data_IF_679287823644
#
_entry.id   IF_679287823644
#
_cell.length_a   1.000
_cell.length_b   1.000
_cell.length_c   1.000
_cell.angle_alpha   90.00
_cell.angle_beta   90.00
_cell.angle_gamma   90.00
#
_symmetry.space_group_name_H-M   'P 1'
#
loop_
_entity.id
_entity.type
_entity.pdbx_description
1 polymer ?
#
# COMPACT_ATOMS: atom_id res chain seq x y z
N UNK A 1 10.05 -13.47 -28.82
CA UNK A 1 10.38 -11.74 -27.99
C UNK A 1 11.05 -11.01 -28.59
N UNK A 2 11.30 -9.97 -28.32
CA UNK A 2 12.71 -9.31 -28.88
C UNK A 2 13.81 -8.64 -27.65
N UNK A 3 12.75 -8.40 -26.71
CA UNK A 3 13.47 -8.28 -25.40
C UNK A 3 12.99 -9.38 -24.12
N UNK A 4 14.40 -9.97 -23.41
CA UNK A 4 14.35 -10.48 -22.54
C UNK A 4 14.80 -10.24 -20.78
N UNK A 5 13.75 -8.92 -20.33
CA UNK A 5 14.26 -8.97 -19.07
C UNK A 5 13.86 -9.88 -18.00
N UNK A 6 14.39 -10.04 -16.94
CA UNK A 6 14.26 -10.48 -15.65
C UNK A 6 12.99 -9.82 -15.30
N UNK A 7 11.85 -10.54 -15.65
CA UNK A 7 10.42 -9.86 -15.02
C UNK A 7 10.00 -10.29 -13.70
N UNK A 8 9.37 -9.21 -13.03
CA UNK A 8 9.52 -9.50 -11.50
C UNK A 8 7.50 -8.54 -11.42
N UNK A 9 7.05 -10.13 -10.89
CA UNK A 9 5.37 -9.52 -11.26
C UNK A 9 4.89 -9.53 -9.77
N UNK A 10 4.24 -8.73 -9.24
CA UNK A 10 3.95 -8.29 -7.84
C UNK A 10 2.20 -8.38 -7.63
N UNK A 11 1.24 -8.80 -6.76
CA UNK A 11 0.34 -8.87 -6.42
C UNK A 11 0.22 -8.60 -4.55
N UNK A 12 -1.06 -8.71 -4.54
CA UNK A 12 -1.49 -8.26 -2.96
C UNK A 12 -2.32 -7.54 -2.20
N UNK A 13 -2.93 -7.73 -1.37
CA UNK A 13 -4.15 -6.84 -1.07
C UNK A 13 -3.55 -5.35 -0.94
N UNK A 14 -2.49 -4.93 -0.29
CA UNK A 14 -2.38 -3.66 -0.26
C UNK A 14 -0.62 -3.56 -0.09
N UNK A 15 -0.33 -2.17 -0.55
CA UNK A 15 1.43 -2.31 -0.34
C UNK A 15 1.73 -2.42 -2.43
N UNK A 16 0.66 -3.04 -3.25
CA UNK A 16 1.52 -3.72 -4.32
C UNK A 16 2.17 -2.58 -5.47
N UNK A 17 1.63 -1.37 -5.56
CA UNK A 17 2.40 -0.22 -6.07
C UNK A 17 3.08 0.81 -5.24
N UNK A 18 3.29 0.86 -3.70
CA UNK A 18 4.47 1.05 -2.90
C UNK A 18 5.62 0.02 -3.45
N UNK A 19 5.49 -1.43 -3.45
CA UNK A 19 6.34 -2.48 -3.83
C UNK A 19 7.15 -2.03 -4.98
N UNK A 20 6.11 -1.90 -6.14
CA UNK A 20 6.50 -1.40 -7.76
C UNK A 20 7.60 -0.54 -7.87
N UNK A 21 6.92 1.23 -6.51
CA UNK A 21 7.74 2.10 -6.66
C UNK A 21 9.36 1.75 -6.34
N UNK A 22 9.21 0.97 -5.06
CA UNK A 22 10.35 0.32 -3.87
C UNK A 22 11.50 -0.06 -4.96
N UNK A 23 10.52 -1.10 -5.76
CA UNK A 23 11.87 -2.25 -6.70
C UNK A 23 12.10 -1.27 -7.75
N UNK A 24 11.38 -0.36 -8.36
CA UNK A 24 11.97 0.53 -9.27
C UNK A 24 13.17 1.40 -9.07
N UNK A 25 12.84 1.80 -7.74
CA UNK A 25 13.88 2.75 -7.46
C UNK A 25 15.09 2.32 -6.92
N UNK A 26 14.88 0.41 -6.87
CA UNK A 26 16.55 0.23 -6.03
C UNK A 26 17.10 -0.56 -7.38
N UNK A 27 16.30 -0.89 -8.22
CA UNK A 27 16.68 -2.08 -9.69
C UNK A 27 17.24 -0.92 -10.46
N UNK A 28 16.68 0.30 -10.65
CA UNK A 28 17.42 1.67 -11.38
C UNK A 28 18.86 1.78 -11.10
N UNK A 29 19.35 1.36 -9.49
CA UNK A 29 20.91 1.44 -9.24
C UNK A 29 21.71 0.59 -10.01
N UNK A 30 21.57 -0.62 -10.76
CA UNK A 30 22.31 -1.71 -11.51
C UNK A 30 21.74 -1.49 -12.95
N UNK A 31 20.13 -1.41 -12.76
CA UNK A 31 19.53 -2.24 -14.00
C UNK A 31 18.81 -1.34 -15.09
N UNK A 32 19.00 -0.91 -16.08
CA UNK A 32 17.76 -0.62 -16.98
C UNK A 32 16.19 -0.93 -16.72
N UNK A 33 15.37 -0.29 -15.60
CA UNK A 33 14.31 -0.66 -15.20
C UNK A 33 12.97 -0.06 -16.08
N UNK A 34 12.19 -0.97 -16.74
CA UNK A 34 10.84 -0.25 -17.02
C UNK A 34 9.81 -1.10 -16.06
N UNK A 35 8.99 -0.37 -15.85
CA UNK A 35 7.76 -0.79 -14.68
C UNK A 35 6.25 -0.09 -15.00
N UNK A 36 5.34 -1.42 -14.50
CA UNK A 36 3.97 -0.63 -15.09
C UNK A 36 3.88 0.76 -13.87
N UNK A 37 3.18 1.86 -14.89
CA UNK A 37 3.03 2.92 -14.33
C UNK A 37 1.17 3.13 -14.17
N UNK A 38 0.90 3.94 -13.10
CA UNK A 38 -0.68 4.34 -12.47
C UNK A 38 -0.93 2.82 -11.87
N UNK A 39 -1.99 3.18 -12.23
CA UNK A 39 -3.19 2.04 -12.34
C UNK A 39 -3.06 0.72 -13.47
N UNK A 40 -1.73 0.40 -13.95
CA UNK A 40 -1.88 -0.03 -15.63
C UNK A 40 -1.54 -1.50 -14.97
N UNK A 41 -2.49 -2.11 -13.89
CA UNK A 41 -2.14 -3.34 -13.30
C UNK A 41 -3.57 -4.66 -14.26
N UNK A 42 -4.22 -4.38 -14.52
CA UNK A 42 -5.08 -5.10 -15.18
C UNK A 42 -4.48 -5.73 -16.60
N UNK A 43 -5.26 -6.51 -16.94
CA UNK A 43 -4.77 -7.16 -18.74
C UNK A 43 -4.10 -6.24 -19.57
N UNK A 44 -4.71 -5.01 -19.50
CA UNK A 44 -5.43 -4.01 -21.00
C UNK A 44 -3.88 -3.24 -20.47
N UNK A 45 -3.70 -2.87 -19.04
CA UNK A 45 -2.26 -1.73 -18.66
C UNK A 45 -1.14 -2.43 -18.62
N UNK A 46 -1.23 -4.22 -18.68
CA UNK A 46 -0.21 -4.87 -18.50
C UNK A 46 0.38 -4.90 -19.77
N UNK A 47 -0.49 -4.96 -20.91
CA UNK A 47 -0.06 -5.08 -22.20
C UNK A 47 0.72 -3.52 -22.80
N UNK A 48 -0.23 -2.85 -22.36
CA UNK A 48 0.36 -1.15 -22.38
C UNK A 48 1.85 -0.95 -22.03
N UNK A 49 1.79 -1.48 -20.90
CA UNK A 49 3.24 -1.55 -20.19
C UNK A 49 4.49 -3.01 -20.88
N UNK A 50 4.06 -3.82 -21.44
CA UNK A 50 5.30 -4.59 -22.35
C UNK A 50 5.25 -4.11 -23.83
N UNK A 51 4.11 -3.00 -24.13
CA UNK A 51 4.58 -2.82 -25.67
C UNK A 51 4.79 -1.39 -25.53
N UNK A 52 5.00 -0.67 -24.24
CA UNK A 52 6.07 0.74 -24.11
C UNK A 52 7.30 0.38 -24.11
N UNK A 53 7.41 -1.07 -23.19
CA UNK A 53 8.83 -1.48 -22.75
C UNK A 53 9.94 -0.87 -23.72
N UNK A 54 10.99 -0.08 -23.39
CA UNK A 54 12.23 -0.38 -24.40
C UNK A 54 13.28 -1.39 -24.46
N UNK A 55 13.70 -1.85 -25.88
CA UNK A 55 14.54 -2.83 -26.15
C UNK A 55 15.24 -3.22 -25.48
N UNK A 56 16.29 -2.48 -24.40
CA UNK A 56 17.19 -2.29 -23.90
C UNK A 56 16.83 -2.28 -22.46
N UNK A 57 15.68 -2.82 -21.58
CA UNK A 57 15.34 -2.57 -20.55
C UNK A 57 15.94 -4.49 -19.71
N UNK A 58 16.38 -4.22 -18.73
CA UNK A 58 16.87 -5.53 -18.42
C UNK A 58 15.98 -5.87 -17.24
N UNK A 59 15.23 -5.30 -16.57
CA UNK A 59 14.67 -5.84 -15.32
C UNK A 59 13.28 -5.03 -15.68
N UNK A 60 11.69 -5.87 -16.24
CA UNK A 60 10.68 -5.50 -15.95
C UNK A 60 9.72 -6.07 -14.89
N UNK A 61 9.00 -4.74 -13.92
CA UNK A 61 8.90 -4.80 -12.90
C UNK A 61 7.01 -4.89 -13.10
N UNK A 62 6.02 -5.87 -12.94
CA UNK A 62 4.76 -5.62 -13.65
C UNK A 62 3.59 -5.55 -12.33
N UNK A 63 3.41 -5.25 -12.07
CA UNK A 63 1.83 -4.86 -10.97
C UNK A 63 0.45 -5.63 -11.40
N UNK A 64 0.02 -6.63 -10.76
CA UNK A 64 -1.04 -7.42 -11.21
C UNK A 64 -1.94 -7.33 -9.94
N UNK A 65 -2.91 -6.22 -10.15
CA UNK A 65 -4.31 -6.37 -10.11
C UNK A 65 -5.55 -7.26 -9.91
N UNK A 66 -6.08 -7.59 -9.26
CA UNK A 66 -7.39 -8.58 -9.57
C UNK A 66 -8.57 -7.89 -8.89
N UNK A 67 -10.02 -8.72 -9.52
CA UNK A 67 -10.89 -8.28 -8.85
C UNK A 67 -11.66 -9.63 -8.23
N UNK A 68 -11.26 -10.84 -9.63
CA UNK A 68 -11.80 -12.07 -9.04
C UNK A 68 -10.74 -13.28 -9.52
N UNK A 69 -11.11 -14.61 -9.20
CA UNK A 69 -10.23 -15.45 -9.30
C UNK A 69 -10.09 -15.64 -10.77
N UNK A 70 -8.87 -16.33 -11.53
CA UNK A 70 -8.02 -16.22 -12.90
C UNK A 70 -7.62 -14.97 -13.58
N UNK A 71 -7.93 -14.30 -12.58
CA UNK A 71 -7.25 -12.49 -13.16
C UNK A 71 -5.82 -12.32 -13.29
N UNK A 72 -4.92 -13.07 -11.53
CA UNK A 72 -3.62 -13.41 -11.53
C UNK A 72 -3.09 -14.24 -12.11
N UNK A 73 -3.81 -15.28 -12.51
CA UNK A 73 -3.68 -16.50 -13.34
C UNK A 73 -2.95 -15.81 -14.89
N UNK A 74 -4.20 -14.48 -15.63
CA UNK A 74 -3.75 -14.66 -16.56
C UNK A 74 -2.86 -13.33 -16.88
N UNK A 75 -2.33 -12.81 -15.94
CA UNK A 75 -1.30 -12.12 -15.95
C UNK A 75 0.03 -12.55 -15.69
N UNK A 76 0.25 -13.36 -14.73
CA UNK A 76 1.24 -14.58 -14.64
C UNK A 76 1.57 -15.19 -16.15
N UNK A 77 0.39 -16.13 -16.86
CA UNK A 77 0.61 -16.34 -18.14
C UNK A 77 1.33 -15.44 -18.70
N UNK A 78 0.82 -14.07 -19.02
CA UNK A 78 1.33 -13.09 -19.83
C UNK A 78 2.57 -12.80 -19.51
N UNK A 79 3.14 -12.53 -18.25
CA UNK A 79 4.38 -11.93 -17.86
C UNK A 79 5.49 -13.34 -17.66
N UNK A 80 5.08 -14.35 -17.55
CA UNK A 80 6.29 -15.47 -17.49
C UNK A 80 7.25 -15.06 -16.32
N UNK A 81 6.46 -14.44 -14.73
CA UNK A 81 7.82 -13.89 -14.68
C UNK A 81 8.97 -14.64 -13.86
N UNK A 82 10.22 -14.58 -13.42
CA UNK A 82 11.22 -14.60 -13.23
C UNK A 82 11.10 -14.69 -11.40
N UNK A 83 10.48 -13.93 -10.69
CA UNK A 83 10.27 -13.34 -9.88
C UNK A 83 8.70 -13.33 -9.34
N UNK A 84 7.77 -13.49 -8.48
CA UNK A 84 6.72 -13.92 -8.05
C UNK A 84 6.73 -13.13 -6.86
N UNK A 85 6.21 -12.04 -6.71
CA UNK A 85 6.18 -11.41 -5.02
C UNK A 85 4.67 -11.09 -4.86
N UNK A 86 4.11 -11.59 -3.28
CA UNK A 86 2.85 -11.46 -2.89
C UNK A 86 3.21 -10.32 -2.01
N UNK A 87 2.75 -8.96 -1.84
CA UNK A 87 2.75 -7.95 -0.75
C UNK A 87 2.24 -9.02 0.48
N UNK A 88 1.10 -8.99 0.82
CA UNK A 88 0.39 -9.76 1.43
C UNK A 88 -1.26 -10.00 1.18
N UNK A 89 -1.82 -10.71 1.66
CA UNK A 89 -3.63 -11.26 1.99
C UNK A 89 -3.69 -10.44 2.79
N UNK A 90 -4.72 -9.95 2.55
CA UNK A 90 -6.20 -8.92 3.47
C UNK A 90 -7.47 -8.95 3.01
N UNK A 91 -8.28 -8.01 3.34
CA UNK A 91 -9.66 -8.18 3.27
C UNK A 91 -10.10 -7.38 1.98
N UNK A 92 -9.03 -6.52 1.13
CA UNK A 92 -9.26 -6.21 0.29
C UNK A 92 -10.38 -6.94 -1.24
N UNK A 93 -10.87 -6.55 -1.86
CA UNK A 93 -11.74 -7.52 -2.42
C UNK A 93 -12.72 -8.22 -1.84
N UNK A 94 -13.16 -8.33 -0.63
CA UNK A 94 -13.68 -9.34 0.18
C UNK A 94 -15.17 -9.51 -0.35
N UNK A 95 -15.90 -8.32 -0.66
CA UNK A 95 -17.22 -8.59 -0.98
C UNK A 95 -17.04 -9.23 -2.35
N UNK A 96 -16.37 -9.54 -3.54
CA UNK A 96 -16.56 -10.45 -4.06
C UNK A 96 -15.83 -11.59 -4.23
N UNK A 97 -14.82 -12.09 -3.50
CA UNK A 97 -14.06 -13.11 -3.32
C UNK A 97 -14.97 -13.96 -1.83
N UNK A 98 -15.55 -13.35 -1.30
CA UNK A 98 -16.65 -13.34 0.20
C UNK A 98 -15.67 -14.47 0.94
N UNK A 99 -14.75 -14.55 0.95
CA UNK A 99 -13.38 -15.14 2.09
C UNK A 99 -11.83 -14.29 2.01
N UNK A 100 -10.91 -14.65 3.13
CA UNK A 100 -9.81 -14.43 2.87
C UNK A 100 -8.99 -15.21 2.26
N UNK A 101 -9.63 -16.93 2.34
CA UNK A 101 -8.87 -17.97 1.81
C UNK A 101 -9.48 -17.59 0.08
N UNK A 102 -10.58 -17.30 -0.42
CA UNK A 102 -10.60 -17.28 -1.64
C UNK A 102 -9.40 -15.87 -2.26
N UNK A 103 -9.22 -15.20 -0.93
CA UNK A 103 -8.90 -14.03 -1.74
C UNK A 103 -7.07 -14.47 -1.96
N UNK A 104 -6.83 -15.59 -0.62
CA UNK A 104 -4.57 -16.03 -0.62
C UNK A 104 -4.87 -16.98 -1.75
N UNK A 105 -6.43 -17.48 -2.49
CA UNK A 105 -6.34 -18.46 -3.33
C UNK A 105 -6.33 -17.54 -4.60
N UNK A 106 -6.62 -16.58 -4.83
CA UNK A 106 -6.57 -15.38 -6.06
C UNK A 106 -5.39 -15.27 -6.27
N UNK A 107 -4.72 -14.88 -4.88
CA UNK A 107 -3.22 -13.92 -4.76
C UNK A 107 -2.20 -15.32 -5.48
N UNK A 108 -2.49 -16.29 -4.99
CA UNK A 108 -1.72 -17.36 -5.25
C UNK A 108 -0.88 -17.57 -6.40
N UNK A 109 -2.57 -17.75 -7.46
CA UNK A 109 -2.41 -17.75 -8.80
C UNK A 109 -0.87 -17.20 -9.26
N UNK A 110 -0.49 -16.38 -9.04
CA UNK A 110 0.65 -15.59 -9.42
C UNK A 110 1.74 -16.88 -9.78
N UNK A 111 1.89 -17.44 -9.09
CA UNK A 111 3.06 -18.72 -9.05
C UNK A 111 3.03 -19.95 -10.60
N UNK A 112 1.28 -19.70 -10.87
CA UNK A 112 1.04 -20.87 -12.05
C UNK A 112 2.26 -21.15 -13.36
N UNK A 113 2.66 -19.23 -13.98
CA UNK A 113 3.00 -19.07 -14.93
C UNK A 113 4.80 -18.82 -14.74
N UNK A 114 4.97 -18.81 -13.14
CA UNK A 114 6.41 -18.52 -12.61
C UNK A 114 7.36 -19.52 -13.30
N UNK A 115 8.52 -19.22 -13.78
CA UNK A 115 9.17 -20.21 -14.51
C UNK A 115 9.88 -21.14 -13.52
N UNK A 116 10.56 -21.69 -13.87
CA UNK A 116 11.12 -23.42 -12.99
C UNK A 116 12.28 -22.89 -11.92
N UNK A 117 12.95 -22.32 -12.66
CA UNK A 117 13.91 -21.32 -11.83
C UNK A 117 13.63 -20.01 -11.22
N UNK A 118 12.49 -19.81 -10.92
CA UNK A 118 11.81 -18.19 -10.75
C UNK A 118 11.74 -18.55 -9.01
N UNK A 119 11.72 -17.48 -8.17
CA UNK A 119 11.24 -17.86 -6.90
C UNK A 119 9.57 -16.65 -6.64
N UNK A 120 9.24 -17.19 -5.90
CA UNK A 120 8.28 -16.74 -4.90
C UNK A 120 8.70 -16.25 -3.90
N UNK A 121 8.39 -15.02 -3.53
CA UNK A 121 8.54 -13.73 -2.64
C UNK A 121 7.87 -13.56 -1.57
N UNK A 122 6.94 -14.08 -0.28
CA UNK A 122 6.12 -13.01 0.19
C UNK A 122 6.64 -13.47 1.53
N UNK A 123 5.05 -12.89 2.69
CA UNK A 123 5.23 -12.98 3.76
C UNK A 123 5.10 -14.55 4.18
N UNK A 124 5.66 -14.56 5.39
CA UNK A 124 5.32 -16.02 6.08
C UNK A 124 4.17 -16.26 6.54
N UNK A 125 3.46 -16.74 5.95
CA UNK A 125 1.64 -16.33 6.06
C UNK A 125 1.23 -18.10 5.64
N UNK A 126 0.45 -18.60 6.86
CA UNK A 126 -0.05 -19.72 6.88
C UNK A 126 -0.89 -19.73 5.46
N UNK A 127 -1.71 -18.55 5.05
CA UNK A 127 -2.52 -18.78 4.24
C UNK A 127 -2.08 -19.06 3.11
N UNK A 128 -0.67 -17.85 2.91
CA UNK A 128 -0.20 -18.12 1.19
C UNK A 128 0.33 -19.51 1.11
N UNK A 129 1.08 -19.63 2.67
CA UNK A 129 1.40 -21.47 2.10
C UNK A 129 0.65 -22.61 1.86
N UNK A 130 -0.58 -22.77 2.13
CA UNK A 130 -1.43 -23.44 2.09
C UNK A 130 -2.14 -23.48 0.64
N UNK A 131 -2.18 -22.34 -0.11
CA UNK A 131 -2.42 -22.09 -1.33
C UNK A 131 -1.28 -21.86 -2.60
N UNK A 132 -0.24 -21.37 -1.71
CA UNK A 132 0.86 -22.20 -3.25
C UNK A 132 1.62 -23.20 -3.49
N UNK A 133 0.80 -22.99 -5.19
CA UNK A 133 1.59 -24.64 -5.39
C UNK A 133 3.03 -24.74 -6.24
N UNK A 134 3.73 -23.75 -5.72
CA UNK A 134 5.06 -23.52 -6.41
C UNK A 134 5.62 -24.60 -5.93
N UNK A 135 6.36 -25.68 -6.70
CA UNK A 135 7.62 -26.45 -6.08
C UNK A 135 9.02 -26.07 -6.12
N UNK A 136 9.38 -24.83 -6.50
CA UNK A 136 10.42 -24.15 -6.75
C UNK A 136 11.29 -23.56 -5.36
N UNK A 137 11.71 -22.59 -5.68
CA UNK A 137 12.08 -21.86 -4.72
C UNK A 137 11.09 -20.90 -3.97
N UNK A 138 11.08 -20.92 -2.61
CA UNK A 138 9.80 -20.36 -2.00
C UNK A 138 10.86 -19.04 -0.84
N UNK A 139 10.91 -17.47 -1.10
CA UNK A 139 11.12 -17.25 -0.27
C UNK A 139 10.51 -16.36 1.03
N UNK A 140 10.03 -16.65 2.11
CA UNK A 140 9.46 -16.63 3.10
C UNK A 140 9.51 -15.54 3.80
N UNK A 141 9.15 -14.16 4.25
CA UNK A 141 10.07 -13.10 4.72
C UNK A 141 9.34 -13.20 6.03
N UNK A 142 9.89 -13.89 7.24
CA UNK A 142 9.57 -13.16 8.41
C UNK A 142 9.66 -12.10 9.00
N UNK A 143 8.16 -11.20 9.86
CA UNK A 143 8.67 -9.81 9.75
C UNK A 143 9.09 -9.38 11.06
N UNK A 144 8.93 -10.98 12.27
CA UNK A 144 9.72 -11.04 13.37
C UNK A 144 11.24 -10.70 13.33
N UNK A 145 11.81 -11.20 11.86
CA UNK A 145 13.30 -10.84 12.13
C UNK A 145 14.07 -9.56 11.47
N UNK A 146 13.00 -8.61 11.50
CA UNK A 146 13.25 -6.96 11.30
C UNK A 146 13.16 -6.30 12.36
N UNK A 147 14.44 -5.84 12.36
CA UNK A 147 14.26 -4.91 13.77
C UNK A 147 14.34 -3.00 13.14
N UNK A 148 13.46 -2.76 13.26
CA UNK A 148 13.69 -1.29 13.27
C UNK A 148 14.02 -0.46 14.71
N UNK A 149 15.26 0.56 14.35
CA UNK A 149 16.22 1.01 14.70
C UNK A 149 15.29 2.37 15.35
N UNK A 150 15.15 2.98 14.14
CA UNK A 150 14.19 4.72 13.98
C UNK A 150 13.35 4.14 13.54
N UNK A 151 12.05 4.90 13.33
CA UNK A 151 10.95 5.08 13.23
C UNK A 151 10.31 6.99 13.43
N UNK A 152 10.50 7.73 12.29
CA UNK A 152 10.34 9.06 12.49
C UNK A 152 9.32 9.65 11.32
N UNK A 153 9.48 11.17 11.18
CA UNK A 153 8.77 11.68 9.88
C UNK A 153 9.65 11.59 9.03
N UNK A 154 10.99 11.27 9.04
CA UNK A 154 12.08 11.31 7.89
C UNK A 154 12.24 10.00 7.36
N UNK A 155 11.15 9.22 8.10
CA UNK A 155 11.57 7.71 7.68
C UNK A 155 11.94 6.35 8.76
N UNK A 156 12.36 5.38 8.01
CA UNK A 156 12.55 4.50 9.11
C UNK A 156 13.99 3.65 8.84
N UNK A 157 14.35 3.74 9.52
CA UNK A 157 15.98 3.13 9.70
C UNK A 157 15.99 1.82 10.24
N UNK A 158 16.09 0.37 9.81
CA UNK A 158 15.92 -0.94 10.28
C UNK A 158 17.12 -1.96 9.49
N UNK A 159 17.31 -2.68 10.74
CA UNK A 159 17.98 -4.03 10.35
C UNK A 159 17.20 -5.10 9.89
N UNK A 160 17.66 -5.72 8.48
CA UNK A 160 17.77 -7.22 7.91
C UNK A 160 18.38 -7.84 7.26
N UNK A 161 18.58 -8.84 8.22
CA UNK A 161 20.10 -9.97 7.41
C UNK A 161 21.19 -9.37 7.50
N UNK A 162 21.13 -9.05 9.39
CA UNK A 162 22.69 -8.78 9.43
C UNK A 162 22.96 -6.71 8.16
N UNK A 163 22.10 -6.20 7.89
CA UNK A 163 22.53 -5.11 7.19
C UNK A 163 21.24 -3.87 7.25
N UNK A 164 21.86 -2.73 7.73
CA UNK A 164 21.33 -1.76 7.82
C UNK A 164 20.70 -1.21 6.72
N UNK A 165 19.17 -0.76 6.77
CA UNK A 165 18.99 0.43 6.07
C UNK A 165 17.94 1.30 6.09
N UNK A 166 17.65 2.49 5.22
CA UNK A 166 17.06 3.38 5.73
C UNK A 166 16.10 3.43 4.52
N UNK A 167 14.78 3.69 4.53
CA UNK A 167 13.91 3.86 3.69
C UNK A 167 13.17 5.21 4.18
N UNK A 168 13.30 6.42 3.34
CA UNK A 168 12.66 7.60 3.87
C UNK A 168 11.01 7.48 3.32
N UNK A 169 10.06 6.53 3.98
CA UNK A 169 8.72 6.52 4.11
C UNK A 169 8.36 5.61 5.79
N UNK A 170 7.34 6.70 6.48
CA UNK A 170 7.08 5.81 7.63
C UNK A 170 6.07 4.99 7.67
N UNK A 171 6.31 3.86 8.51
CA UNK A 171 5.57 3.15 8.97
C UNK A 171 5.73 2.01 8.89
N UNK A 172 5.46 0.90 9.79
CA UNK A 172 5.88 -0.51 9.91
C UNK A 172 5.48 -1.23 8.77
N UNK A 173 4.79 -1.02 8.04
CA UNK A 173 3.91 -1.95 6.78
C UNK A 173 5.08 -1.90 5.83
N UNK A 174 5.88 -0.31 5.67
CA UNK A 174 6.39 0.13 4.51
C UNK A 174 7.54 -0.66 5.08
N UNK A 175 8.18 -0.81 6.49
CA UNK A 175 9.20 -1.67 6.48
C UNK A 175 9.36 -3.15 6.04
N UNK A 176 7.96 -3.47 6.14
CA UNK A 176 7.76 -4.79 5.69
C UNK A 176 8.03 -5.04 4.46
N UNK A 177 7.35 -3.92 3.19
CA UNK A 177 7.10 -3.52 1.72
C UNK A 177 8.66 -3.61 1.33
N UNK A 178 9.50 -2.93 2.02
CA UNK A 178 10.94 -2.86 2.04
C UNK A 178 11.78 -4.40 2.20
N UNK A 179 11.26 -5.01 2.82
CA UNK A 179 11.82 -6.36 3.23
C UNK A 179 11.08 -7.63 1.65
N UNK A 180 10.16 -7.43 1.26
CA UNK A 180 9.87 -7.95 0.12
C UNK A 180 10.79 -7.67 -0.98
N UNK A 181 10.85 -6.46 -0.96
CA UNK A 181 11.89 -5.45 -2.31
C UNK A 181 13.47 -6.05 -2.00
N UNK A 182 14.13 -6.04 -0.79
CA UNK A 182 15.30 -6.52 -0.15
C UNK A 182 15.73 -7.96 -0.92
N UNK A 183 14.56 -8.88 -0.47
CA UNK A 183 14.67 -10.51 -0.74
C UNK A 183 14.64 -10.73 -2.32
N UNK A 184 13.63 -9.77 -3.10
CA UNK A 184 13.73 -9.35 -4.55
C UNK A 184 15.11 -8.92 -4.90
N UNK A 185 15.57 -8.29 -5.01
CA UNK A 185 16.83 -7.82 -5.07
C UNK A 185 17.61 -8.40 -4.99
N UNK A 186 17.85 -9.20 -3.97
CA UNK A 186 19.31 -9.82 -3.60
C UNK A 186 18.82 -11.48 -4.38
N UNK A 187 17.75 -11.37 -5.15
CA UNK A 187 17.38 -12.60 -5.73
C UNK A 187 17.95 -12.61 -7.37
N UNK A 188 17.56 -11.53 -7.73
CA UNK A 188 18.32 -11.24 -8.77
C UNK A 188 19.97 -10.85 -9.31
N UNK A 189 20.35 -10.84 -8.02
CA UNK A 189 21.97 -10.49 -7.67
C UNK A 189 22.15 -8.83 -7.21
N UNK A 190 21.37 -7.97 -6.66
CA UNK A 190 21.94 -6.89 -6.24
C UNK A 190 22.76 -7.24 -4.99
N UNK A 191 23.75 -6.50 -4.78
CA UNK A 191 24.52 -6.19 -3.14
C UNK A 191 23.72 -5.63 -2.49
N UNK A 192 23.79 -5.67 -1.02
CA UNK A 192 22.83 -5.17 -0.29
C UNK A 192 23.32 -3.62 -0.12
N UNK A 193 24.45 -3.06 -0.77
CA UNK A 193 24.89 -1.66 -0.56
C UNK A 193 24.23 -1.20 -2.12
N UNK A 194 23.68 -1.87 -3.04
CA UNK A 194 23.08 -1.26 -4.18
C UNK A 194 21.45 -1.14 -3.80
N UNK A 195 21.06 -1.89 -3.07
CA UNK A 195 19.90 -2.39 -2.59
C UNK A 195 19.07 -1.11 -1.57
N UNK A 196 20.07 -0.83 -0.65
CA UNK A 196 20.26 0.21 0.60
C UNK A 196 20.46 2.05 -0.24
N UNK A 197 21.14 1.87 -1.17
CA UNK A 197 21.54 2.77 -2.31
C UNK A 197 19.89 3.23 -2.75
N UNK A 198 19.56 2.44 -3.37
CA UNK A 198 18.08 2.04 -4.52
C UNK A 198 16.77 2.50 -3.02
N UNK A 199 16.90 1.81 -2.04
CA UNK A 199 15.63 1.99 -0.80
C UNK A 199 15.39 3.52 -0.56
N UNK A 200 17.03 4.16 -0.55
CA UNK A 200 17.15 5.48 0.05
C UNK A 200 16.94 6.74 -0.88
N UNK A 201 16.28 6.53 -2.30
CA UNK A 201 16.27 6.77 -3.41
C UNK A 201 14.71 6.92 -3.74
N UNK A 202 14.02 5.88 -2.78
CA UNK A 202 12.56 5.91 -2.94
C UNK A 202 12.31 7.15 -3.20
N UNK A 203 10.92 7.50 -3.66
CA UNK A 203 9.91 8.69 -3.36
C UNK A 203 8.34 8.55 -3.07
N UNK A 204 7.85 8.99 -2.36
CA UNK A 204 6.27 8.74 -2.04
C UNK A 204 5.61 8.71 -2.97
N UNK A 205 4.32 8.19 -3.16
CA UNK A 205 3.83 8.07 -4.31
C UNK A 205 2.59 9.76 -4.32
N UNK A 206 2.18 9.69 -5.00
CA UNK A 206 1.04 11.08 -5.05
C UNK A 206 -0.29 10.13 -4.35
N UNK A 207 -1.26 10.90 -2.95
CA UNK A 207 -1.73 10.27 -2.29
C UNK A 207 -2.21 8.49 -1.65
N UNK A 208 -0.41 8.53 -1.50
CA UNK A 208 -0.28 7.38 -0.68
C UNK A 208 0.81 8.00 0.14
N UNK A 209 0.35 8.12 1.61
CA UNK A 209 0.71 9.17 2.95
C UNK A 209 2.02 9.61 2.16
N UNK A 210 1.35 10.69 1.64
CA UNK A 210 1.74 12.22 0.87
C UNK A 210 1.43 13.14 1.66
N UNK A 211 3.05 13.93 2.70
CA UNK A 211 2.47 14.92 3.46
C UNK A 211 2.21 16.67 2.73
N UNK A 212 0.91 17.27 2.95
CA UNK A 212 0.94 18.44 2.36
C UNK A 212 0.46 19.48 3.41
N UNK A 213 0.97 20.64 2.85
CA UNK A 213 1.10 21.79 3.96
C UNK A 213 -0.11 22.75 3.81
N UNK A 214 -1.31 22.89 4.21
CA UNK A 214 -2.16 23.86 3.88
C UNK A 214 -2.62 24.82 4.95
N UNK A 215 -2.28 25.88 4.77
CA UNK A 215 -2.41 26.63 5.98
C UNK A 215 -1.52 26.33 7.03
N UNK A 216 -2.43 26.13 8.32
CA UNK A 216 -1.65 25.93 9.68
C UNK A 216 -1.53 23.84 9.68
N UNK A 217 -2.16 23.33 8.47
CA UNK A 217 -3.04 22.30 8.57
C UNK A 217 -1.60 21.44 8.25
N UNK A 218 -0.80 20.25 8.81
CA UNK A 218 -0.18 19.39 8.35
C UNK A 218 -1.06 18.02 7.92
N UNK A 219 -1.20 17.84 6.44
CA UNK A 219 -2.07 17.27 6.27
C UNK A 219 -1.12 16.02 4.96
N UNK A 220 -1.31 14.81 6.19
CA UNK A 220 -1.24 13.06 5.42
C UNK A 220 -2.56 12.45 4.57
N UNK A 221 -1.73 13.05 3.14
CA UNK A 221 -2.65 12.05 1.87
C UNK A 221 -3.16 11.00 1.73
N UNK A 222 -3.80 10.09 1.97
CA UNK A 222 -3.50 8.70 2.07
C UNK A 222 -4.46 8.50 1.28
N UNK A 223 -5.49 9.11 0.38
CA UNK A 223 -6.88 8.98 -0.62
C UNK A 223 -6.77 8.03 -1.66
N UNK A 224 -5.66 7.23 -2.36
CA UNK A 224 -5.58 6.34 -3.72
C UNK A 224 -6.71 5.43 -3.24
N UNK A 225 -6.56 4.52 -2.13
CA UNK A 225 -7.83 3.50 -1.65
C UNK A 225 -7.73 3.04 -0.43
N UNK A 226 -8.52 2.49 -0.19
CA UNK A 226 -9.22 2.46 1.70
C UNK A 226 -9.68 0.91 1.35
N UNK A 227 -9.06 0.05 2.45
CA UNK A 227 -9.86 -0.97 3.50
C UNK A 227 -9.77 -1.27 4.50
N UNK A 228 -10.16 -2.38 4.92
CA UNK A 228 -9.95 -2.21 6.36
C UNK A 228 -8.69 -2.28 7.19
N UNK A 229 -7.78 -3.29 6.56
CA UNK A 229 -6.27 -3.26 6.74
C UNK A 229 -5.35 -2.15 6.88
N UNK A 230 -5.56 -1.61 5.59
CA UNK A 230 -5.18 -0.30 5.65
C UNK A 230 -5.46 0.91 6.13
N UNK A 231 -6.85 1.21 6.52
CA UNK A 231 -6.77 2.00 7.40
C UNK A 231 -6.66 1.95 8.73
N UNK A 232 -6.69 0.45 9.07
CA UNK A 232 -5.84 0.13 10.51
C UNK A 232 -4.46 0.46 10.61
N UNK A 233 -3.69 0.14 9.93
CA UNK A 233 -2.51 0.38 9.46
C UNK A 233 -1.90 2.04 9.18
N UNK A 234 -2.89 2.61 8.56
CA UNK A 234 -3.12 4.14 8.17
C UNK A 234 -3.19 5.12 9.39
N UNK A 235 -4.23 4.46 10.57
CA UNK A 235 -4.33 5.19 11.65
C UNK A 235 -3.27 5.27 12.67
N UNK A 236 -2.82 3.61 13.22
CA UNK A 236 -1.52 3.25 13.73
C UNK A 236 -0.78 3.93 13.88
N UNK A 237 0.00 4.44 12.50
CA UNK A 237 1.11 5.14 11.90
C UNK A 237 0.84 6.61 12.37
N UNK A 238 0.13 7.39 11.89
CA UNK A 238 -0.13 8.31 12.05
C UNK A 238 0.07 8.60 13.36
N UNK A 239 -0.99 8.07 14.65
CA UNK A 239 -1.20 8.40 15.45
C UNK A 239 0.04 8.20 16.54
N UNK A 240 1.32 7.31 16.21
CA UNK A 240 2.07 6.98 16.94
C UNK A 240 3.32 8.01 16.65
N UNK A 241 3.41 8.44 15.09
CA UNK A 241 4.29 9.34 14.63
C UNK A 241 4.63 10.74 14.85
N UNK A 242 3.11 11.83 14.83
CA UNK A 242 3.02 12.76 14.92
C UNK A 242 2.62 13.29 16.46
N UNK A 243 3.01 14.12 17.21
CA UNK A 243 2.72 15.03 18.07
C UNK A 243 1.51 16.48 18.30
N UNK A 244 1.20 16.53 19.07
CA UNK A 244 -0.21 17.66 19.07
C UNK A 244 -1.23 17.12 18.51
N UNK A 245 -2.23 18.31 18.17
CA UNK A 245 -3.42 17.48 17.86
C UNK A 245 -3.55 16.75 16.62
N UNK A 246 -3.95 15.80 16.92
CA UNK A 246 -4.64 14.46 15.75
C UNK A 246 -5.79 14.45 15.38
N UNK A 247 -5.98 15.04 14.30
CA UNK A 247 -7.46 14.56 13.40
C UNK A 247 -7.39 13.77 12.19
N UNK A 248 -8.48 12.82 12.57
CA UNK A 248 -8.65 11.50 12.07
C UNK A 248 -9.89 12.52 10.53
N UNK A 249 -10.01 11.93 9.56
CA UNK A 249 -10.71 12.46 8.15
C UNK A 249 -10.90 11.25 7.50
N UNK A 250 -12.08 10.24 7.81
CA UNK A 250 -11.76 8.86 7.43
C UNK A 250 -13.33 8.90 6.29
N UNK A 251 -13.10 8.43 5.03
CA UNK A 251 -14.29 8.12 4.39
C UNK A 251 -15.07 6.44 4.37
N UNK A 252 -15.47 6.62 3.46
CA UNK A 252 -16.73 5.31 3.00
C UNK A 252 -15.41 3.86 2.35
N UNK A 253 -15.28 3.00 3.16
CA UNK A 253 -14.08 1.74 2.56
C UNK A 253 -14.87 0.56 1.56
N UNK A 254 -14.47 0.89 0.07
CA UNK A 254 -15.07 0.04 -1.21
C UNK A 254 -15.03 -1.37 -1.11
N UNK A 255 -15.31 -2.19 -1.91
CA UNK A 255 -15.62 -3.81 -2.13
C UNK A 255 -15.30 -4.04 -1.18
N UNK A 256 -16.50 -4.26 0.25
CA UNK A 256 -16.71 -5.14 1.33
C UNK A 256 -18.36 -5.96 1.20
N UNK A 257 -18.63 -5.49 0.04
CA UNK A 257 -20.03 -6.43 -0.01
C UNK A 257 -20.87 -6.02 1.17
N UNK A 258 -21.52 -7.37 1.28
CA UNK A 258 -22.51 -7.19 2.14
C UNK A 258 -22.22 -6.92 3.73
N UNK A 259 -20.53 -7.48 4.07
CA UNK A 259 -19.64 -6.93 5.52
C UNK A 259 -19.26 -5.10 5.44
N UNK A 260 -19.74 -4.73 4.63
CA UNK A 260 -19.60 -3.37 4.21
C UNK A 260 -19.90 -2.06 6.09
N UNK A 261 -20.91 -2.27 6.32
CA UNK A 261 -21.25 -1.93 7.78
C UNK A 261 -20.38 -2.24 8.71
N UNK A 262 -20.22 -3.87 9.05
CA UNK A 262 -19.28 -4.13 9.55
C UNK A 262 -17.95 -3.56 9.93
N UNK A 263 -17.53 -4.03 9.07
CA UNK A 263 -15.72 -3.37 8.87
C UNK A 263 -15.85 -1.89 9.03
N UNK A 264 -16.78 -1.01 8.76
CA UNK A 264 -17.13 0.28 9.24
C UNK A 264 -17.02 0.37 11.15
N UNK A 265 -17.88 -0.38 11.78
CA UNK A 265 -18.11 -0.31 13.09
C UNK A 265 -16.75 -1.07 13.81
N UNK A 266 -16.69 -2.23 13.00
CA UNK A 266 -14.77 -2.67 13.28
C UNK A 266 -13.87 -1.79 13.65
N UNK A 267 -13.89 -0.63 12.79
CA UNK A 267 -13.14 0.03 12.47
C UNK A 267 -12.94 1.20 13.48
N UNK A 268 -14.10 2.03 14.21
CA UNK A 268 -14.82 2.62 15.29
C UNK A 268 -14.45 1.66 16.63
N UNK A 269 -14.91 0.44 16.62
CA UNK A 269 -14.06 -0.37 17.87
C UNK A 269 -12.62 0.06 17.90
N UNK A 270 -11.66 -0.59 16.80
CA UNK A 270 -10.17 -0.44 16.89
C UNK A 270 -9.64 0.81 17.16
N UNK A 271 -10.44 2.04 17.05
CA UNK A 271 -10.34 3.13 17.38
C UNK A 271 -10.20 3.34 19.22
N UNK A 272 -10.65 2.71 19.77
CA UNK A 272 -11.23 2.86 20.96
C UNK A 272 -9.55 2.59 22.12
N UNK A 273 -8.98 2.10 21.59
CA UNK A 273 -7.82 2.09 21.78
C UNK A 273 -6.44 3.16 21.43
N UNK A 274 -6.59 3.91 21.15
CA UNK A 274 -6.20 5.01 20.17
C UNK A 274 -6.64 6.71 21.03
N UNK A 275 -5.07 7.37 21.22
CA UNK A 275 -5.44 8.88 21.69
C UNK A 275 -5.96 9.92 20.17
N UNK A 276 -6.66 10.40 19.87
CA UNK A 276 -7.00 11.40 18.90
C UNK A 276 -7.68 13.12 19.29
N UNK A 277 -7.28 14.15 18.98
CA UNK A 277 -7.95 15.30 18.81
C UNK A 277 -9.85 14.87 18.67
N UNK A 278 -10.03 14.49 17.39
CA UNK A 278 -11.40 14.28 16.52
C UNK A 278 -11.08 13.20 15.41
N UNK A 279 -12.23 12.55 15.18
CA UNK A 279 -12.66 11.85 14.35
C UNK A 279 -13.83 12.52 13.38
N UNK A 280 -13.35 12.43 11.92
CA UNK A 280 -14.63 13.30 11.00
C UNK A 280 -14.68 12.27 10.03
N UNK A 281 -16.16 12.21 10.15
CA UNK A 281 -16.18 10.97 8.93
C UNK A 281 -16.67 11.85 7.71
N UNK A 282 -17.10 11.22 6.47
CA UNK A 282 -17.53 11.44 5.55
C UNK A 282 -18.15 10.64 4.36
N UNK A 283 -19.53 10.23 4.50
CA UNK A 283 -19.99 8.75 3.48
C UNK A 283 -21.14 8.51 3.97
N UNK A 284 -21.55 7.33 3.23
CA UNK A 284 -22.91 6.75 3.40
C UNK A 284 -22.48 5.29 4.89
N UNK A 285 -21.21 5.03 4.43
CA UNK A 285 -20.71 4.17 5.27
C UNK A 285 -20.15 4.31 6.49
N UNK A 286 -19.38 5.45 6.28
CA UNK A 286 -18.13 6.11 7.01
C UNK A 286 -18.81 6.54 8.63
N UNK A 287 -20.28 6.71 8.76
CA UNK A 287 -20.99 7.16 10.06
C UNK A 287 -21.35 5.86 10.86
N UNK A 288 -20.75 4.72 10.57
CA UNK A 288 -20.67 3.85 11.48
C UNK A 288 -19.72 3.33 11.92
N UNK A 289 -18.35 4.08 11.55
CA UNK A 289 -17.06 4.60 12.11
C UNK A 289 -17.38 5.17 13.77
N UNK A 290 -17.90 4.75 14.86
CA UNK A 290 -18.44 5.76 15.70
C UNK A 290 -17.64 4.67 17.17
N UNK A 291 -15.99 5.38 17.21
CA UNK A 291 -15.59 4.60 18.64
C UNK A 291 -16.80 5.47 20.08
N UNK A 292 -16.19 4.75 21.10
CA UNK A 292 -16.58 4.97 22.20
C UNK A 292 -16.38 6.47 22.97
N UNK A 293 -15.55 7.50 22.15
CA UNK A 293 -15.15 8.25 22.53
C UNK A 293 -16.06 9.53 21.89
N UNK A 294 -15.23 10.50 22.85
CA UNK A 294 -16.00 11.86 22.34
C UNK A 294 -15.65 12.11 21.42
N UNK A 295 -15.98 13.96 20.77
CA UNK A 295 -15.13 14.38 19.41
C UNK A 295 -15.22 13.83 18.17
N UNK A 296 -16.28 12.99 17.63
CA UNK A 296 -17.07 12.57 16.82
C UNK A 296 -17.64 13.19 15.60
N UNK A 297 -17.47 13.37 14.84
CA UNK A 297 -18.78 14.56 13.90
C UNK A 297 -18.87 13.61 12.29
N UNK A 298 -20.14 13.35 11.73
CA UNK A 298 -20.39 13.04 10.77
C UNK A 298 -20.75 14.05 9.69
N UNK A 299 -20.51 13.89 8.46
CA UNK A 299 -20.44 15.18 7.48
C UNK A 299 -21.22 14.58 6.05
N UNK A 300 -22.47 14.85 5.21
CA UNK A 300 -22.64 14.55 4.54
C UNK A 300 -21.98 14.91 2.92
N UNK A 301 -21.14 16.22 3.32
CA UNK A 301 -20.32 16.51 2.23
C UNK A 301 -18.87 16.91 2.34
N UNK A 302 -17.62 16.92 1.52
CA UNK A 302 -16.59 17.54 2.08
C UNK A 302 -16.09 18.89 2.15
N UNK A 303 -17.23 20.08 1.49
CA UNK A 303 -17.16 21.10 1.60
C UNK A 303 -17.70 21.17 3.28
N UNK A 304 -18.65 21.20 3.42
CA UNK A 304 -18.93 21.39 4.96
C UNK A 304 -17.56 21.21 6.01
N UNK A 305 -17.10 19.87 5.61
CA UNK A 305 -16.44 19.39 6.26
C UNK A 305 -15.20 20.10 6.26
N UNK A 306 -14.67 20.32 5.19
CA UNK A 306 -13.48 21.53 5.19
C UNK A 306 -13.46 22.87 5.89
N UNK A 307 -14.63 23.37 5.91
CA UNK A 307 -15.34 24.57 5.91
C UNK A 307 -15.14 24.33 8.12
N UNK A 308 -16.01 23.25 8.87
CA UNK A 308 -15.44 22.94 9.86
C UNK A 308 -14.09 22.86 10.18
N UNK A 309 -13.43 21.94 9.28
CA UNK A 309 -11.60 21.88 10.01
C UNK A 309 -11.23 23.20 9.96
N UNK A 310 -11.26 24.07 8.88
CA UNK A 310 -10.42 25.38 9.05
C UNK A 310 -11.05 26.50 9.92
N UNK A 311 -12.29 25.98 10.86
CA UNK A 311 -12.85 27.27 11.79
C UNK A 311 -12.78 26.83 12.88
N UNK A 312 -12.62 25.46 13.35
CA UNK A 312 -12.46 25.01 14.28
C UNK A 312 -11.14 24.33 14.68
N UNK A 313 -10.39 24.03 13.68
CA UNK A 313 -8.85 23.97 14.20
C UNK A 313 -7.73 25.35 13.08
N UNK A 314 -8.16 26.35 13.49
CA UNK A 314 -7.58 27.46 13.08
C UNK A 314 -5.98 27.69 13.20
N UNK A 315 -5.30 26.97 14.51
CA UNK A 315 -4.36 27.05 15.06
C UNK A 315 -3.63 25.75 14.18
N UNK A 316 -3.96 25.18 13.26
CA UNK A 316 -3.24 24.11 13.15
C UNK A 316 -3.71 22.79 13.32
N UNK A 317 -3.22 21.63 13.08
CA UNK A 317 -3.25 19.92 13.44
C UNK A 317 -2.85 19.35 12.38
N UNK A 318 -2.10 18.10 12.71
CA UNK A 318 -1.83 16.74 11.57
C UNK A 318 -3.30 16.08 11.51
N UNK A 319 -3.23 15.86 10.34
CA UNK A 319 -4.73 15.62 10.17
C UNK A 319 -4.19 14.22 8.70
N UNK A 320 -4.87 12.96 9.24
CA UNK A 320 -5.05 11.96 8.41
C UNK A 320 -5.98 11.88 7.55
N UNK A 321 -6.18 11.70 5.84
CA UNK A 321 -7.14 12.33 5.14
C UNK A 321 -7.03 10.13 4.76
N UNK A 322 -8.49 9.41 4.61
CA UNK A 322 -8.42 7.91 3.97
C UNK A 322 -9.79 7.61 3.72
N UNK A 323 -9.67 7.52 2.08
CA UNK A 323 -11.00 6.74 2.17
C UNK A 323 -10.67 6.05 0.44
N UNK A 324 -11.76 5.32 -0.06
CA UNK A 324 -11.57 4.93 -1.23
C UNK A 324 -11.71 6.01 -2.53
N UNK A 325 -10.79 5.29 -3.20
CA UNK A 325 -10.79 6.58 -4.50
C UNK A 325 -11.98 6.94 -5.11
N UNK A 326 -13.35 6.03 -5.11
CA UNK A 326 -14.59 6.96 -5.43
C UNK A 326 -14.50 7.84 -4.52
N UNK A 327 -14.54 8.33 -3.69
CA UNK A 327 -14.61 9.26 -2.17
C UNK A 327 -14.00 10.92 -3.18
N UNK A 328 -12.94 10.75 -3.83
CA UNK A 328 -12.13 11.66 -4.35
C UNK A 328 -11.99 12.98 -2.82
N UNK A 329 -11.41 12.38 -1.70
CA UNK A 329 -11.00 13.24 -0.66
C UNK A 329 -10.12 14.34 -1.00
N UNK A 330 -9.25 13.87 -2.30
CA UNK A 330 -8.67 15.23 -2.77
C UNK A 330 -8.88 16.60 -2.55
N UNK A 331 -10.41 16.81 -2.60
CA UNK A 331 -11.46 17.84 -2.96
C UNK A 331 -11.68 18.29 -1.72
N UNK A 332 -11.17 17.59 -0.42
CA UNK A 332 -11.34 18.41 0.88
C UNK A 332 -9.82 19.52 0.75
N UNK A 333 -8.57 18.69 0.66
CA UNK A 333 -7.78 19.77 0.48
C UNK A 333 -8.01 20.87 -0.58
N UNK A 334 -8.04 20.49 -1.64
CA UNK A 334 -8.41 21.77 -2.45
C UNK A 334 -9.55 22.80 -1.56
N UNK A 335 -10.49 22.09 -0.93
CA UNK A 335 -11.51 22.95 -0.05
C UNK A 335 -10.85 23.55 0.84
N UNK A 336 -9.70 23.32 1.65
CA UNK A 336 -9.28 24.10 2.28
C UNK A 336 -7.94 24.95 1.91
N UNK A 337 -7.23 24.70 0.88
CA UNK A 337 -6.80 25.70 0.34
C UNK A 337 -7.50 27.01 -0.37
N UNK A 338 -8.55 26.79 -0.45
CA UNK A 338 -9.17 27.90 -0.93
C UNK A 338 -10.00 28.62 0.67
N UNK A 339 -10.09 28.11 1.52
CA UNK A 339 -10.06 28.55 2.85
C UNK A 339 -8.98 29.14 3.50
N UNK A 340 -8.10 28.41 3.42
CA UNK A 340 -7.01 28.93 4.11
C UNK A 340 -5.67 30.05 3.52
N UNK A 341 -5.90 30.54 2.48
CA UNK A 341 -5.94 31.71 2.26
C UNK A 341 -5.52 33.09 2.41
#
# INVERSE_FOLDING_TARGET
KKVNPITVLITGSSGKTTVNEMMSATTSVKFRTHKTKLNHNNEIGLCQTLLSMPEDTQVLIAEGGMRGLGEIELLSKHTQPDRAVITNVGTAHIGRLGSVENIAKAKCEIVKYLKKDGVLIAPDSPLIKQFNTFAGKNSYVNFDDVKVLKADVDGSEFVYKDNTYFLPQEGEHNVQNACLVIETALSIGMTPAEIAEGLKNFKSIDKRWEMQKVGNFNIINDCYNSNPDSVKAAIKTFLSLYDGKKILVLGDMGELGDDAVKYHVETGEFLNDFDFEALLTCGELSKNISPNKGGCVHFTDKKTLAQYLARKYKEGAYILLKASRSMKFEEIIEELNKLCR
#
